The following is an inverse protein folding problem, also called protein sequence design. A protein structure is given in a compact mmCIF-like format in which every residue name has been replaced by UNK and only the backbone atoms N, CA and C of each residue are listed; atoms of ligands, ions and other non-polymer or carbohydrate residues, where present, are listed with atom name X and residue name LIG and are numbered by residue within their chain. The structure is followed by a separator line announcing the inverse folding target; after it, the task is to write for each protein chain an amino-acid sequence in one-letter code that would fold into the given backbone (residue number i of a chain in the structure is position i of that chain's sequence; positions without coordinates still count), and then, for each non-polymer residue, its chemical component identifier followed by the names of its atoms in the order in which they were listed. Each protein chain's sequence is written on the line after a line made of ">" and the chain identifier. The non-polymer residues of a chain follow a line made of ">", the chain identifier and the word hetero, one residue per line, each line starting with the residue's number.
data_IF_118899127690
#
_entry.id   IF_118899127690
#
_cell.length_a   1.000
_cell.length_b   1.000
_cell.length_c   1.000
_cell.angle_alpha   90.00
_cell.angle_beta   90.00
_cell.angle_gamma   90.00
#
_symmetry.space_group_name_H-M   'P 1'
#
loop_
_entity.id
_entity.type
_entity.pdbx_description
1 polymer ?
#
# COMPACT_ATOMS: atom_id res chain seq x y z
N UNK A 1 -9.33 28.08 -6.76
CA UNK A 1 -9.42 27.28 -5.51
C UNK A 1 -8.01 26.96 -5.89
N UNK A 2 -6.91 27.28 -4.78
CA UNK A 2 -5.54 26.76 -4.56
C UNK A 2 -6.07 25.18 -4.04
N UNK A 3 -6.16 24.13 -5.41
CA UNK A 3 -5.59 22.59 -4.25
C UNK A 3 -4.83 23.19 -3.44
N UNK A 4 -5.23 22.79 -2.31
CA UNK A 4 -4.32 21.83 -0.44
C UNK A 4 -3.37 20.87 -1.56
N UNK A 5 -2.11 20.94 -1.85
CA UNK A 5 -1.23 19.75 -1.83
C UNK A 5 -1.33 19.02 -0.37
N UNK A 6 -1.68 18.05 -0.41
CA UNK A 6 -1.60 16.88 0.60
C UNK A 6 0.21 16.56 0.36
N UNK A 7 0.42 17.16 1.83
CA UNK A 7 1.78 16.62 2.03
C UNK A 7 1.61 15.21 3.25
N UNK A 8 3.08 14.75 3.43
CA UNK A 8 3.39 13.82 4.07
C UNK A 8 3.79 12.32 3.83
N UNK A 9 2.73 11.48 3.70
CA UNK A 9 3.15 10.23 3.75
C UNK A 9 1.85 9.48 3.34
N UNK A 10 1.93 8.63 2.07
CA UNK A 10 0.51 7.88 1.74
C UNK A 10 1.09 5.80 1.44
N UNK A 11 0.35 5.36 2.17
CA UNK A 11 0.49 3.75 1.86
C UNK A 11 -1.14 3.18 0.68
N UNK A 12 -0.34 2.40 -0.18
CA UNK A 12 -1.01 2.30 -1.49
C UNK A 12 -1.41 1.15 -1.60
N UNK A 13 -2.42 -0.06 -0.88
CA UNK A 13 -2.33 -1.10 -1.13
C UNK A 13 -3.28 -1.75 -2.54
N UNK A 14 -2.95 -2.58 -3.22
CA UNK A 14 -3.14 -3.17 -4.11
C UNK A 14 -3.28 -4.18 -4.21
N UNK A 15 -3.90 -5.22 -4.80
CA UNK A 15 -4.13 -6.39 -5.35
C UNK A 15 -3.11 -6.90 -6.38
N UNK A 16 -1.77 -8.04 -5.92
CA UNK A 16 -0.89 -8.68 -6.70
C UNK A 16 -1.34 -9.89 -7.37
N UNK A 17 -1.21 -10.19 -8.44
CA UNK A 17 -1.46 -11.40 -9.05
C UNK A 17 -0.24 -12.27 -9.46
N UNK A 18 0.23 -13.14 -8.83
CA UNK A 18 1.19 -13.94 -10.03
C UNK A 18 1.29 -14.29 -11.17
N UNK A 19 -0.13 -14.84 -11.54
CA UNK A 19 -0.23 -15.32 -12.75
C UNK A 19 -1.36 -15.31 -13.47
N UNK A 20 -1.79 -14.72 -14.45
CA UNK A 20 -2.94 -14.93 -15.02
C UNK A 20 -4.14 -13.52 -15.10
N UNK A 21 -5.13 -13.34 -15.76
CA UNK A 21 -6.23 -12.95 -15.89
C UNK A 21 -7.47 -13.17 -15.03
N UNK A 22 -7.38 -13.74 -13.60
CA UNK A 22 -8.48 -14.26 -13.65
C UNK A 22 -9.49 -13.66 -12.07
N UNK A 23 -10.58 -13.21 -12.23
CA UNK A 23 -11.67 -12.77 -11.35
C UNK A 23 -10.86 -12.49 -9.89
N UNK A 24 -11.93 -11.08 -9.38
CA UNK A 24 -11.13 -10.63 -8.33
C UNK A 24 -11.81 -11.80 -7.14
N UNK A 25 -10.91 -12.66 -6.03
CA UNK A 25 -11.71 -13.51 -5.44
C UNK A 25 -11.41 -15.05 -6.38
N UNK A 26 -11.01 -15.56 -6.87
CA UNK A 26 -10.95 -16.63 -7.56
C UNK A 26 -9.47 -18.03 -7.26
N UNK A 27 -8.47 -16.72 -6.75
CA UNK A 27 -7.29 -17.39 -6.78
C UNK A 27 -6.87 -18.54 -5.23
N UNK A 28 -6.49 -19.74 -6.19
CA UNK A 28 -5.91 -20.71 -5.25
C UNK A 28 -5.01 -20.20 -3.93
N UNK A 29 -4.70 -21.11 -3.41
CA UNK A 29 -3.92 -20.65 -2.03
C UNK A 29 -2.45 -20.68 -2.84
N UNK A 30 -1.96 -18.90 -2.62
CA UNK A 30 -0.46 -18.63 -3.09
C UNK A 30 -0.63 -18.14 -4.19
N UNK A 31 -1.35 -18.20 -5.27
CA UNK A 31 -1.50 -17.52 -6.80
C UNK A 31 -1.69 -15.96 -6.74
N UNK A 32 -2.54 -15.54 -5.66
CA UNK A 32 -2.86 -14.16 -5.41
C UNK A 32 -2.04 -13.22 -4.10
N UNK A 33 -1.82 -12.45 -4.01
CA UNK A 33 -1.48 -11.44 -2.61
C UNK A 33 -1.80 -10.57 -2.80
N UNK A 34 -0.93 -9.40 -1.85
CA UNK A 34 -1.47 -7.88 -1.92
C UNK A 34 0.29 -7.49 -1.51
N UNK A 35 0.00 -6.23 -2.73
CA UNK A 35 1.32 -4.98 -2.36
C UNK A 35 1.26 -4.16 -2.21
N UNK A 36 1.82 -3.45 -1.45
CA UNK A 36 1.88 -2.14 -0.35
C UNK A 36 2.78 -1.14 -0.87
N UNK A 37 2.76 0.14 -1.34
CA UNK A 37 4.17 0.65 -1.90
C UNK A 37 3.48 1.75 -0.80
N UNK A 38 4.35 2.46 0.08
CA UNK A 38 4.77 3.56 0.83
C UNK A 38 5.45 4.83 -0.38
N UNK A 39 4.48 6.10 -0.19
CA UNK A 39 5.06 7.30 -0.67
C UNK A 39 5.06 8.26 -0.04
N UNK A 40 6.15 8.96 0.04
CA UNK A 40 6.60 10.64 0.52
C UNK A 40 5.84 11.59 -0.53
N UNK A 41 4.94 12.47 0.16
CA UNK A 41 4.47 13.40 -0.72
C UNK A 41 5.70 14.91 -0.77
N UNK A 42 6.25 14.98 -1.33
CA UNK A 42 7.07 16.44 -0.80
C UNK A 42 5.95 17.90 -1.44
N UNK A 43 6.64 18.76 -0.89
CA UNK A 43 6.51 20.32 -0.74
C UNK A 43 5.67 20.83 -2.77
N UNK A 44 6.53 20.52 -3.67
CA UNK A 44 5.91 20.77 -4.75
C UNK A 44 4.99 19.33 -5.55
N UNK A 45 4.45 18.55 -4.69
CA UNK A 45 3.45 17.32 -5.05
C UNK A 45 4.35 16.29 -5.73
N UNK A 46 5.64 15.99 -5.72
CA UNK A 46 6.63 14.67 -6.11
C UNK A 46 6.36 13.77 -5.27
N UNK A 47 5.71 12.75 -6.07
CA UNK A 47 5.57 11.14 -4.74
C UNK A 47 7.15 10.83 -5.19
N UNK A 48 7.53 9.88 -3.78
CA UNK A 48 8.56 9.09 -4.03
C UNK A 48 8.23 7.71 -3.61
N UNK A 49 8.62 7.07 -4.27
CA UNK A 49 8.73 5.50 -3.33
C UNK A 49 9.55 5.37 -3.03
N UNK A 50 8.87 4.99 -1.05
CA UNK A 50 9.85 4.83 -0.03
C UNK A 50 10.42 3.21 -0.14
N UNK A 51 9.26 2.74 -0.03
CA UNK A 51 9.14 0.95 0.15
C UNK A 51 7.93 0.58 -0.83
N UNK A 52 8.15 -0.49 -1.26
CA UNK A 52 7.36 -1.44 -1.73
C UNK A 52 7.64 -3.03 -1.00
N UNK A 53 6.23 -3.63 -0.37
CA UNK A 53 6.52 -5.07 0.00
C UNK A 53 5.51 -5.55 -0.33
N UNK A 54 5.54 -6.96 -0.02
CA UNK A 54 4.50 -7.89 -0.65
C UNK A 54 3.79 -8.80 -0.01
N UNK A 55 2.90 -9.67 0.43
CA UNK A 55 2.29 -10.58 1.59
C UNK A 55 1.30 -10.92 0.76
N UNK A 56 0.93 -12.57 0.78
CA UNK A 56 0.31 -13.37 0.15
C UNK A 56 -1.27 -12.45 0.69
N UNK A 57 -1.52 -12.28 2.38
CA UNK A 57 -2.81 -11.93 2.62
C UNK A 57 -2.19 -10.47 2.93
N UNK A 58 -3.77 -9.68 3.48
CA UNK A 58 -3.37 -8.00 3.97
C UNK A 58 -2.97 -8.43 5.50
N UNK A 59 -2.83 -9.33 5.98
CA UNK A 59 -2.52 -9.30 7.81
C UNK A 59 -1.05 -9.56 7.32
N UNK A 60 -0.31 -9.94 6.72
CA UNK A 60 1.21 -10.29 6.33
C UNK A 60 1.55 -9.01 5.36
N UNK A 61 0.77 -8.42 4.93
CA UNK A 61 1.63 -7.07 4.23
C UNK A 61 1.54 -6.33 5.36
N UNK A 62 0.28 -5.77 6.22
CA UNK A 62 0.13 -4.83 6.80
C UNK A 62 1.41 -5.14 7.87
N UNK A 63 1.65 -6.07 8.26
CA UNK A 63 3.34 -6.87 9.35
C UNK A 63 4.37 -6.09 9.11
N UNK A 64 4.70 -6.50 7.81
CA UNK A 64 5.95 -6.23 6.97
C UNK A 64 5.64 -4.58 7.15
N UNK A 65 4.76 -4.09 6.65
CA UNK A 65 4.79 -2.43 6.49
C UNK A 65 5.03 -1.81 7.80
N UNK A 66 4.54 -2.28 8.77
CA UNK A 66 4.39 -1.45 10.29
C UNK A 66 6.27 -2.33 10.50
N UNK A 67 6.24 -3.31 10.30
CA UNK A 67 7.78 -3.30 10.39
C UNK A 67 8.60 -2.71 9.92
N UNK A 68 8.81 -2.06 8.90
CA UNK A 68 9.54 -1.02 8.02
C UNK A 68 10.14 0.30 8.88
N UNK A 69 8.97 0.75 9.98
CA UNK A 69 9.22 2.02 10.75
C UNK A 69 8.58 3.10 9.59
N UNK A 70 8.02 3.12 8.74
CA UNK A 70 7.67 4.41 7.79
C UNK A 70 6.31 4.20 8.10
N UNK A 71 5.31 3.77 8.94
CA UNK A 71 3.88 4.09 9.09
C UNK A 71 3.81 4.03 10.87
N UNK A 72 3.62 5.35 11.23
CA UNK A 72 3.52 5.10 12.81
C UNK A 72 2.07 4.11 13.05
N UNK A 73 2.51 3.49 14.55
CA UNK A 73 1.77 2.31 15.16
C UNK A 73 -0.02 2.18 15.13
N UNK A 74 -0.69 3.76 15.41
CA UNK A 74 -1.63 4.33 15.28
C UNK A 74 -2.39 4.16 14.03
N UNK A 75 -2.01 4.14 12.47
CA UNK A 75 -2.38 4.36 11.49
C UNK A 75 -3.38 3.15 11.30
N UNK A 76 -4.52 3.51 10.65
CA UNK A 76 -5.30 2.27 10.11
C UNK A 76 -5.12 1.98 8.19
N UNK A 77 -4.50 1.04 8.23
CA UNK A 77 -4.14 0.77 6.64
C UNK A 77 -5.64 0.60 6.23
N UNK A 78 -6.24 0.90 4.81
CA UNK A 78 -7.21 0.71 4.27
C UNK A 78 -6.90 -0.54 3.32
N UNK A 79 -7.48 -2.07 3.37
CA UNK A 79 -7.00 -2.88 2.79
C UNK A 79 -7.32 -2.93 1.61
N UNK A 80 -7.47 -2.03 0.48
CA UNK A 80 -7.82 -1.79 -0.80
C UNK A 80 -7.80 -0.33 -0.90
N UNK A 81 -7.05 0.38 -1.23
CA UNK A 81 -6.75 2.16 -1.44
C UNK A 81 -5.87 2.46 -0.87
N UNK A 82 -5.93 3.90 -0.97
CA UNK A 82 -4.79 4.56 -0.33
C UNK A 82 -5.09 5.06 0.92
N UNK A 83 -4.19 5.15 2.18
CA UNK A 83 -4.24 5.97 3.31
C UNK A 83 -3.27 6.66 3.30
N UNK A 84 -3.61 8.12 3.67
CA UNK A 84 -2.50 9.06 4.08
C UNK A 84 -2.01 9.42 5.63
N UNK A 85 -1.42 9.61 5.97
CA UNK A 85 -0.69 9.66 7.09
C UNK A 85 0.62 10.90 7.30
#
# INVERSE_FOLDING_TARGET
>A
MEERKQLGRKVVIKTHRKHGNGAKGGGRKGQTGKRGIIYHIAGDGTQTELLREEGPTFKDLSKKLFKSGFIPRDVAINPSGTTFF
#
